data_IF_091249590401
#
_entry.id   IF_091249590401
#
_cell.length_a   1.000
_cell.length_b   1.000
_cell.length_c   1.000
_cell.angle_alpha   90.00
_cell.angle_beta   90.00
_cell.angle_gamma   90.00
#
_symmetry.space_group_name_H-M   'P 1'
#
loop_
_entity.id
_entity.type
_entity.pdbx_description
1 polymer ?
#
# COMPACT_ATOMS: atom_id res chain seq x y z
N UNK A 1 11.21 2.73 -6.76
CA UNK A 1 9.16 2.84 -6.28
C UNK A 1 8.61 2.57 -7.67
N UNK A 2 7.27 2.32 -7.65
CA UNK A 2 6.39 1.86 -8.31
C UNK A 2 5.13 2.74 -8.11
N UNK A 3 4.30 3.55 -8.79
CA UNK A 3 3.55 4.04 -8.57
C UNK A 3 2.22 4.15 -9.39
N UNK A 4 0.82 3.42 -8.94
CA UNK A 4 0.25 3.32 -9.94
C UNK A 4 -1.09 3.80 -9.61
N UNK A 5 -1.68 4.74 -10.44
CA UNK A 5 -3.28 5.11 -10.49
C UNK A 5 -4.11 4.41 -11.93
N UNK A 6 -5.27 4.33 -10.94
CA UNK A 6 -6.45 3.90 -11.48
C UNK A 6 -7.32 4.62 -11.31
N UNK A 7 -8.31 4.87 -12.87
CA UNK A 7 -9.65 5.26 -12.37
C UNK A 7 -10.91 4.25 -12.74
N UNK A 8 -12.15 4.50 -11.98
CA UNK A 8 -12.97 3.66 -11.36
C UNK A 8 -14.12 4.76 -11.95
N UNK A 9 -15.47 3.95 -12.46
CA UNK A 9 -16.74 4.38 -13.00
C UNK A 9 -17.72 5.40 -12.25
N UNK A 10 -17.24 5.45 -10.70
CA UNK A 10 -17.53 6.77 -9.47
C UNK A 10 -16.64 6.37 -8.60
N UNK A 11 -17.02 6.92 -7.89
CA UNK A 11 -15.99 7.56 -6.11
C UNK A 11 -16.86 6.40 -5.43
N UNK A 12 -18.45 6.13 -5.33
CA UNK A 12 -18.34 4.66 -4.81
C UNK A 12 -17.62 3.85 -5.02
N UNK A 13 -17.08 3.32 -6.33
CA UNK A 13 -16.30 2.51 -6.36
C UNK A 13 -14.93 2.44 -6.06
N UNK A 14 -14.75 3.38 -6.06
CA UNK A 14 -13.05 3.81 -5.86
C UNK A 14 -13.01 3.37 -4.87
N UNK A 15 -13.74 3.90 -3.30
CA UNK A 15 -13.80 4.06 -2.11
C UNK A 15 -13.97 2.64 -1.70
N UNK A 16 -14.88 1.77 -2.31
CA UNK A 16 -15.11 0.39 -1.71
C UNK A 16 -13.77 -0.42 -2.10
N UNK A 17 -12.98 -0.08 -3.38
CA UNK A 17 -12.05 -1.16 -3.48
C UNK A 17 -11.04 -0.34 -2.38
N UNK A 18 -10.87 0.62 -1.82
CA UNK A 18 -9.77 0.88 -0.96
C UNK A 18 -10.41 0.21 0.37
N UNK A 19 -11.27 0.40 0.89
CA UNK A 19 -12.44 -0.13 2.24
C UNK A 19 -11.70 -1.60 1.82
N UNK A 20 -11.90 -2.49 0.63
CA UNK A 20 -11.89 -3.43 0.69
C UNK A 20 -10.46 -4.43 0.48
N UNK A 21 -9.47 -3.46 0.60
CA UNK A 21 -8.04 -3.54 1.14
C UNK A 21 -8.03 -3.28 2.01
N UNK A 22 -8.09 -2.24 2.70
CA UNK A 22 -7.83 -1.91 4.32
C UNK A 22 -8.67 -3.30 5.14
N UNK A 23 -9.74 -3.61 4.53
CA UNK A 23 -9.95 -5.21 4.72
C UNK A 23 -9.21 -6.25 5.13
N UNK A 24 -8.99 -6.73 3.85
CA UNK A 24 -7.94 -7.97 3.61
C UNK A 24 -6.45 -7.51 4.20
N UNK A 25 -5.61 -6.48 3.87
CA UNK A 25 -4.67 -5.75 4.18
C UNK A 25 -4.63 -6.07 6.17
N UNK A 26 -5.62 -5.81 6.95
CA UNK A 26 -5.41 -6.03 8.54
C UNK A 26 -5.90 -7.36 8.72
N UNK A 27 -6.64 -8.36 7.78
CA UNK A 27 -6.97 -9.50 8.11
C UNK A 27 -5.41 -10.24 7.61
N UNK A 28 -4.59 -10.20 6.77
CA UNK A 28 -3.17 -9.99 6.78
C UNK A 28 -2.37 -9.98 7.84
N UNK A 29 -2.64 -8.74 8.56
CA UNK A 29 -1.57 -8.50 9.75
C UNK A 29 -1.03 -9.58 10.78
N UNK A 30 -0.02 -9.19 11.15
CA UNK A 30 0.55 -10.02 11.86
C UNK A 30 0.44 -11.85 11.61
N UNK A 31 0.13 -11.78 10.34
CA UNK A 31 0.73 -13.56 9.43
C UNK A 31 1.44 -13.91 8.70
N UNK A 32 1.89 -14.88 8.72
CA UNK A 32 2.59 -15.35 7.58
C UNK A 32 1.58 -16.20 6.77
N UNK A 33 2.10 -15.17 5.54
CA UNK A 33 1.68 -15.26 3.96
C UNK A 33 2.10 -16.12 3.31
N UNK A 34 2.36 -17.15 2.50
CA UNK A 34 2.95 -18.45 1.44
C UNK A 34 2.59 -17.75 0.51
N UNK A 35 2.59 -17.66 -0.69
CA UNK A 35 2.59 -17.94 -2.05
C UNK A 35 3.43 -17.97 -2.92
N UNK A 36 3.46 -18.10 -4.49
CA UNK A 36 4.27 -18.33 -5.84
C UNK A 36 4.45 -16.65 -6.33
N UNK A 37 5.84 -16.66 -6.26
CA UNK A 37 6.31 -15.10 -6.52
C UNK A 37 7.32 -15.45 -7.91
N UNK A 38 6.65 -15.89 -8.81
CA UNK A 38 7.41 -16.04 -9.81
C UNK A 38 8.15 -17.62 -10.06
N UNK A 39 7.27 -17.95 -9.66
CA UNK A 39 7.84 -19.90 -9.56
C UNK A 39 8.43 -20.16 -8.27
N UNK A 40 8.91 -19.47 -7.45
CA UNK A 40 9.37 -19.83 -6.61
C UNK A 40 8.12 -19.62 -4.79
N UNK A 41 8.04 -20.83 -4.16
CA UNK A 41 7.50 -20.22 -2.71
C UNK A 41 7.86 -19.67 -2.03
N UNK A 42 7.62 -18.37 -1.81
CA UNK A 42 7.83 -17.50 -0.67
C UNK A 42 7.18 -17.76 0.35
N UNK A 43 7.53 -17.39 1.40
CA UNK A 43 7.01 -16.88 3.23
C UNK A 43 7.42 -15.78 3.61
N UNK A 44 6.42 -14.80 3.36
CA UNK A 44 6.39 -13.38 4.52
C UNK A 44 5.75 -13.20 5.95
N UNK A 45 6.10 -12.21 6.76
CA UNK A 45 5.35 -12.37 7.41
C UNK A 45 4.93 -10.86 7.24
N UNK A 46 3.92 -10.72 7.22
CA UNK A 46 2.99 -8.97 7.03
C UNK A 46 2.72 -8.54 8.38
N UNK A 47 3.66 -7.35 8.57
CA UNK A 47 3.95 -7.08 9.65
C UNK A 47 3.81 -5.54 9.41
N UNK A 48 3.21 -4.53 10.79
CA UNK A 48 2.94 -2.80 10.54
C UNK A 48 2.05 -2.64 9.34
N UNK A 49 0.86 -3.18 9.37
CA UNK A 49 -0.27 -2.64 8.47
C UNK A 49 -0.90 -1.35 9.42
N UNK A 50 -1.38 -0.24 9.07
CA UNK A 50 -1.70 0.88 9.69
C UNK A 50 -2.48 1.20 8.86
N UNK A 51 -4.18 1.44 9.15
CA UNK A 51 -5.46 2.00 7.89
C UNK A 51 -6.12 3.21 9.21
N UNK A 52 -6.60 3.92 8.20
CA UNK A 52 -7.30 4.92 8.51
C UNK A 52 -8.81 4.73 7.61
N UNK A 53 -9.99 5.02 7.74
CA UNK A 53 -10.82 4.62 7.31
C UNK A 53 -10.73 5.16 5.31
N UNK A 54 -9.93 5.89 5.13
CA UNK A 54 -9.80 6.27 3.61
C UNK A 54 -8.39 5.88 2.85
N UNK A 55 -7.56 5.15 3.89
CA UNK A 55 -6.26 5.15 3.45
C UNK A 55 -5.64 4.12 4.33
N UNK A 56 -4.43 2.98 3.41
CA UNK A 56 -3.98 1.92 4.10
C UNK A 56 -2.19 2.28 4.00
N UNK A 57 -1.42 2.54 4.61
CA UNK A 57 0.21 2.06 4.39
C UNK A 57 0.64 0.22 5.10
N UNK A 58 1.33 0.31 4.89
CA UNK A 58 2.23 -0.85 5.32
C UNK A 58 3.85 -0.73 5.28
N UNK A 59 4.78 -0.75 6.02
CA UNK A 59 6.07 -1.07 6.22
C UNK A 59 6.78 -2.64 6.57
N UNK A 60 7.37 -2.71 5.19
CA UNK A 60 7.77 -4.14 5.72
C UNK A 60 9.54 -3.95 5.72
N UNK A 61 10.22 -4.53 6.55
CA UNK A 61 11.58 -4.34 6.62
C UNK A 61 11.67 -5.49 5.98
N UNK A 62 13.46 -4.90 4.88
CA UNK A 62 13.96 -5.73 4.43
C UNK A 62 15.18 -6.52 4.28
N UNK A 63 15.86 -7.16 4.12
CA UNK A 63 17.54 -7.65 4.81
C UNK A 63 18.24 -6.52 4.26
N UNK A 64 19.35 -6.50 4.93
CA UNK A 64 20.21 -5.40 4.79
C UNK A 64 20.02 -4.03 5.06
N UNK A 65 18.95 -4.04 6.16
CA UNK A 65 18.45 -2.79 6.87
C UNK A 65 17.67 -2.26 5.84
N UNK A 66 17.11 -2.56 5.02
CA UNK A 66 16.30 -1.42 4.10
C UNK A 66 14.51 -2.02 4.49
N UNK A 67 13.96 -0.82 3.60
CA UNK A 67 12.12 -0.98 4.38
C UNK A 67 11.34 -0.70 2.97
N UNK A 68 10.38 -1.85 2.87
CA UNK A 68 9.44 -1.78 2.04
C UNK A 68 8.36 -0.47 2.44
N UNK A 69 7.61 0.27 2.05
CA UNK A 69 6.77 1.16 2.22
C UNK A 69 5.64 0.52 1.04
N UNK A 70 4.56 0.12 1.29
CA UNK A 70 3.08 0.18 0.73
C UNK A 70 2.04 1.24 1.01
N UNK A 71 1.45 2.09 0.09
CA UNK A 71 0.71 3.14 0.50
C UNK A 71 -0.67 2.68 -0.78
N UNK A 72 -1.32 3.29 -0.30
CA UNK A 72 -2.95 3.10 -0.94
C UNK A 72 -4.32 4.27 -0.40
N UNK A 73 -4.95 5.16 -0.72
CA UNK A 73 -5.99 5.86 -0.68
C UNK A 73 -6.46 6.48 -1.98
N UNK A 74 -7.63 6.64 -2.02
CA UNK A 74 -8.39 7.25 -3.16
C UNK A 74 -8.82 8.57 -2.75
N UNK A 75 -9.05 9.46 -4.08
CA UNK A 75 -9.66 10.39 -4.41
C UNK A 75 -10.47 10.42 -5.45
N UNK A 76 -11.76 11.48 -5.32
CA UNK A 76 -13.42 10.79 -6.46
C UNK A 76 -12.97 9.45 -7.12
N UNK A 77 -13.16 9.21 -8.46
CA UNK A 77 -12.75 8.17 -8.85
C UNK A 77 -11.78 7.66 -9.12
N UNK A 78 -10.78 7.81 -8.26
CA UNK A 78 -9.40 7.86 -8.44
C UNK A 78 -8.72 7.19 -7.44
N UNK A 79 -7.94 5.67 -7.76
CA UNK A 79 -7.90 5.23 -6.51
C UNK A 79 -5.73 5.24 -6.95
N UNK A 80 -5.06 5.85 -5.59
CA UNK A 80 -3.72 5.74 -5.99
C UNK A 80 -2.99 4.87 -5.16
N UNK A 81 -2.20 3.78 -5.89
CA UNK A 81 -1.65 3.10 -4.82
C UNK A 81 0.13 3.45 -4.66
N UNK A 82 1.33 2.99 -4.09
CA UNK A 82 2.81 3.62 -4.04
C UNK A 82 3.24 2.61 -3.37
N UNK A 83 4.20 2.62 -4.02
CA UNK A 83 4.97 0.98 -3.44
C UNK A 83 6.40 1.37 -3.52
N UNK A 84 7.28 1.80 -2.77
CA UNK A 84 8.57 1.83 -2.50
C UNK A 84 9.59 1.34 -1.21
N UNK A 85 10.71 0.70 -1.78
CA UNK A 85 11.46 -0.07 -1.15
C UNK A 85 13.00 1.20 -1.31
N UNK A 86 13.90 1.17 -0.21
CA UNK A 86 14.86 1.69 -0.21
C UNK A 86 15.53 1.01 1.04
N UNK A 87 17.36 1.23 1.17
CA UNK A 87 18.25 0.27 1.89
C UNK A 87 18.23 1.28 3.32
N UNK A 88 17.79 2.34 3.42
CA UNK A 88 18.01 3.12 4.64
C UNK A 88 16.52 3.64 4.78
N UNK A 89 15.90 4.06 4.56
CA UNK A 89 14.66 4.52 5.14
C UNK A 89 13.67 4.92 6.69
N UNK A 90 14.87 5.78 7.35
CA UNK A 90 13.88 6.29 8.27
C UNK A 90 12.64 6.81 8.14
N UNK A 91 11.35 6.30 7.50
CA UNK A 91 10.62 7.38 7.15
C UNK A 91 9.63 6.12 6.42
N UNK A 92 8.87 5.79 7.09
CA UNK A 92 7.75 5.07 7.63
C UNK A 92 6.06 5.64 6.52
N UNK A 93 6.36 6.54 7.00
CA UNK A 93 5.62 7.74 6.36
C UNK A 93 5.86 8.47 4.62
N UNK A 94 6.94 7.91 3.86
CA UNK A 94 7.34 8.76 2.71
C UNK A 94 6.08 7.95 1.69
N UNK A 95 5.78 6.57 1.98
CA UNK A 95 4.95 6.33 0.42
C UNK A 95 4.01 7.25 0.84
N UNK A 96 2.74 7.02 2.17
CA UNK A 96 2.21 7.89 2.26
C UNK A 96 2.17 9.45 1.38
N UNK A 97 2.81 9.93 2.21
CA UNK A 97 3.22 11.55 1.39
C UNK A 97 2.92 11.81 0.03
N UNK A 98 3.77 10.14 -0.62
CA UNK A 98 3.81 10.47 -2.24
C UNK A 98 2.13 10.07 -2.37
N UNK A 99 1.63 9.26 -2.28
CA UNK A 99 0.20 8.78 -2.83
C UNK A 99 -0.40 10.16 -2.23
N UNK A 100 -0.63 10.76 -1.15
CA UNK A 100 -1.41 12.05 -0.83
C UNK A 100 -1.11 13.26 -2.07
N UNK A 101 0.57 13.10 -2.44
CA UNK A 101 0.75 14.21 -3.37
C UNK A 101 0.16 14.38 -4.66
N UNK A 102 0.65 12.48 -5.15
CA UNK A 102 -0.21 12.51 -6.26
C UNK A 102 -1.78 12.66 -6.28
N UNK A 103 -2.61 12.63 -5.34
CA UNK A 103 -4.26 13.03 -5.53
C UNK A 103 -3.81 14.10 -5.40
N UNK A 104 -3.69 15.74 -4.52
CA UNK A 104 -3.60 17.31 -4.73
C UNK A 104 -3.19 17.45 -6.43
N UNK A 105 -3.00 16.54 -7.42
CA UNK A 105 -2.38 16.97 -8.53
C UNK A 105 -3.80 16.51 -9.19
N UNK A 106 -4.29 15.49 -9.29
CA UNK A 106 -6.04 15.52 -9.75
C UNK A 106 -6.71 16.50 -9.96
N UNK A 107 -7.33 16.87 -11.23
CA UNK A 107 -8.09 18.13 -11.43
C UNK A 107 -9.53 18.04 -11.00
#
# INVERSE_FOLDING_TARGET
MVSVATSYDDEHTAANMVANTIQKWNDCNRKKVTGDLGGATETRTVNNVVSTPDDIYLVNNIAEGGACSHAMTSQRNVVVEVSACRTNIGLVKQGLQLANKMLVKLP
#
